data_IF_020333192320
#
_entry.id   IF_020333192320
#
_cell.length_a   1.000
_cell.length_b   1.000
_cell.length_c   1.000
_cell.angle_alpha   90.00
_cell.angle_beta   90.00
_cell.angle_gamma   90.00
#
_symmetry.space_group_name_H-M   'P 1'
#
loop_
_entity.id
_entity.type
_entity.pdbx_description
1 polymer ?
#
# COMPACT_ATOMS: atom_id res chain seq x y z
N UNK A 1 -24.85 -10.83 22.35
CA UNK A 1 -25.82 -10.98 21.41
C UNK A 1 -25.44 -9.58 20.41
N UNK A 2 -25.64 -8.92 21.27
CA UNK A 2 -25.39 -7.17 20.72
C UNK A 2 -23.83 -6.84 19.73
N UNK A 3 -22.81 -7.08 20.45
CA UNK A 3 -21.96 -6.88 19.97
C UNK A 3 -21.61 -7.59 18.67
N UNK A 4 -22.18 -8.84 18.47
CA UNK A 4 -21.78 -9.65 17.53
C UNK A 4 -23.06 -8.77 16.29
N UNK A 5 -24.44 -8.70 16.45
CA UNK A 5 -25.38 -8.26 15.78
C UNK A 5 -24.69 -6.73 15.11
N UNK A 6 -23.99 -5.81 15.91
CA UNK A 6 -23.26 -4.80 15.07
C UNK A 6 -22.05 -5.13 14.32
N UNK A 7 -21.30 -6.25 14.72
CA UNK A 7 -20.13 -6.79 13.82
C UNK A 7 -21.11 -7.30 12.33
N UNK A 8 -22.13 -7.95 12.47
CA UNK A 8 -22.71 -8.51 11.52
C UNK A 8 -23.32 -7.36 10.15
N UNK A 9 -24.16 -6.55 11.24
CA UNK A 9 -24.68 -5.64 10.62
C UNK A 9 -23.67 -4.11 9.73
N UNK A 10 -22.30 -4.29 10.23
CA UNK A 10 -21.28 -3.57 9.63
C UNK A 10 -20.74 -4.25 8.66
N UNK A 11 -20.15 -5.66 8.30
CA UNK A 11 -19.87 -6.10 7.44
C UNK A 11 -20.53 -7.07 6.35
N UNK A 12 -22.16 -6.61 6.86
CA UNK A 12 -22.88 -6.92 5.72
C UNK A 12 -23.17 -5.48 5.08
N UNK A 13 -22.85 -4.47 5.28
CA UNK A 13 -22.53 -3.54 4.76
C UNK A 13 -22.22 -3.58 2.90
N UNK A 14 -23.33 -3.29 2.19
CA UNK A 14 -22.91 -3.24 0.53
C UNK A 14 -21.80 -2.35 0.40
N UNK A 15 -21.61 -1.59 0.94
CA UNK A 15 -20.29 -0.82 0.31
C UNK A 15 -19.06 -1.91 0.48
N UNK A 16 -19.04 -2.54 2.20
CA UNK A 16 -18.00 -3.14 2.50
C UNK A 16 -18.19 -4.52 1.84
N UNK A 17 -19.09 -5.34 1.06
CA UNK A 17 -19.19 -6.06 0.43
C UNK A 17 -18.58 -6.04 -0.69
N UNK A 18 -18.82 -4.71 -1.72
CA UNK A 18 -18.47 -5.04 -2.72
C UNK A 18 -16.88 -4.23 -2.86
N UNK A 19 -16.40 -4.16 -2.13
CA UNK A 19 -15.33 -3.86 -1.88
C UNK A 19 -14.43 -5.34 -2.01
N UNK A 20 -14.97 -6.57 -1.36
CA UNK A 20 -14.82 -7.67 -1.46
C UNK A 20 -14.88 -8.53 -2.95
N UNK A 21 -15.72 -7.98 -3.34
CA UNK A 21 -16.24 -8.78 -4.86
C UNK A 21 -15.31 -8.64 -6.22
N UNK A 22 -14.92 -7.36 -5.73
CA UNK A 22 -13.55 -7.04 -6.83
C UNK A 22 -12.27 -7.25 -6.37
N UNK A 23 -12.01 -8.44 -6.16
CA UNK A 23 -10.28 -8.99 -5.65
C UNK A 23 -9.91 -8.20 -4.76
N UNK A 24 -10.33 -6.97 -4.26
CA UNK A 24 -9.45 -6.39 -3.69
C UNK A 24 -9.18 -6.62 -2.24
N UNK A 25 -7.81 -6.97 -1.94
CA UNK A 25 -7.93 -7.88 -0.27
C UNK A 25 -8.08 -7.40 0.47
N UNK A 26 -9.40 -7.85 1.54
CA UNK A 26 -9.68 -7.51 2.35
C UNK A 26 -8.63 -7.08 3.73
N UNK A 27 -6.97 -7.22 3.36
CA UNK A 27 -6.17 -7.35 4.42
C UNK A 27 -5.44 -6.12 3.65
N UNK A 28 -5.75 -4.83 4.66
CA UNK A 28 -4.60 -3.73 4.03
C UNK A 28 -3.29 -3.89 4.66
N UNK A 29 -3.19 -4.70 5.83
CA UNK A 29 -2.56 -5.35 6.86
C UNK A 29 -1.04 -5.63 5.92
N UNK A 30 -1.62 -6.71 5.38
CA UNK A 30 -1.12 -8.06 4.49
C UNK A 30 -0.46 -6.98 3.40
N UNK A 31 -0.94 -6.03 2.72
CA UNK A 31 -0.70 -5.46 1.61
C UNK A 31 0.51 -4.43 2.52
N UNK A 32 0.10 -3.28 3.09
CA UNK A 32 1.54 -2.68 3.90
C UNK A 32 2.40 -3.60 4.44
N UNK A 33 2.24 -4.71 5.38
CA UNK A 33 3.33 -5.52 5.85
C UNK A 33 4.42 -5.64 3.89
N UNK A 34 3.61 -6.13 3.17
CA UNK A 34 4.44 -6.66 1.89
C UNK A 34 5.27 -5.60 1.43
N UNK A 35 5.12 -4.51 1.50
CA UNK A 35 5.69 -2.76 1.28
C UNK A 35 7.02 -2.80 2.23
N UNK A 36 6.54 -2.53 3.55
CA UNK A 36 7.31 -3.19 4.47
C UNK A 36 8.66 -3.93 4.58
N UNK A 37 8.39 -5.28 3.94
CA UNK A 37 9.00 -6.27 3.56
C UNK A 37 9.71 -5.76 2.32
N UNK A 38 9.32 -5.53 1.36
CA UNK A 38 10.67 -4.61 0.88
C UNK A 38 11.54 -3.62 0.60
N UNK A 39 11.15 -3.18 1.68
CA UNK A 39 12.38 -1.94 2.23
C UNK A 39 13.19 -3.00 3.54
N UNK A 40 12.82 -3.20 4.12
CA UNK A 40 13.53 -4.17 5.36
C UNK A 40 13.43 -5.51 5.38
N UNK A 41 13.78 -6.22 5.04
CA UNK A 41 13.65 -7.41 4.31
C UNK A 41 13.93 -8.21 5.39
N UNK A 42 13.04 -9.34 5.48
CA UNK A 42 12.76 -10.65 6.95
C UNK A 42 14.21 -11.10 7.20
N UNK A 43 15.20 -11.28 6.33
CA UNK A 43 16.27 -11.95 6.21
C UNK A 43 17.59 -11.24 6.88
N UNK A 44 17.57 -9.88 6.47
CA UNK A 44 18.07 -8.40 7.25
C UNK A 44 18.01 -8.28 8.13
N UNK A 45 18.18 -8.95 9.47
CA UNK A 45 18.05 -8.28 10.96
C UNK A 45 18.62 -7.06 11.07
N UNK A 46 17.69 -6.28 10.99
CA UNK A 46 17.37 -4.66 11.27
C UNK A 46 17.41 -4.17 12.19
N UNK A 47 17.95 -2.84 12.61
CA UNK A 47 18.12 -2.10 14.24
C UNK A 47 16.83 -1.53 13.90
N UNK A 48 16.26 -1.17 15.80
CA UNK A 48 15.15 -0.33 15.76
C UNK A 48 15.16 0.51 14.97
N UNK A 49 16.03 1.30 14.84
CA UNK A 49 15.83 2.64 14.54
C UNK A 49 15.77 2.74 12.61
N UNK A 50 15.97 1.30 11.61
CA UNK A 50 16.42 1.10 10.97
C UNK A 50 14.97 0.61 10.23
N UNK A 51 13.91 -0.40 11.24
CA UNK A 51 12.63 -0.36 10.90
C UNK A 51 11.65 0.22 10.93
N UNK A 52 11.99 1.76 11.88
CA UNK A 52 10.84 2.11 12.32
C UNK A 52 11.53 3.67 11.49
N UNK A 53 12.05 3.44 10.55
CA UNK A 53 12.42 4.70 9.45
C UNK A 53 11.43 3.77 8.08
N UNK A 54 11.99 2.30 8.26
CA UNK A 54 11.20 1.73 7.09
C UNK A 54 9.73 1.66 7.04
N UNK A 55 8.89 1.55 8.83
CA UNK A 55 7.56 1.54 8.37
C UNK A 55 6.80 3.14 7.99
N UNK A 56 7.81 4.48 8.22
CA UNK A 56 7.36 5.14 7.71
C UNK A 56 7.77 5.20 6.41
N UNK A 57 8.56 4.97 5.32
CA UNK A 57 8.35 5.27 4.06
C UNK A 57 7.46 3.89 3.86
N UNK A 58 7.33 3.11 3.78
CA UNK A 58 6.30 2.25 3.76
C UNK A 58 4.65 2.66 3.70
N UNK A 59 4.07 3.19 4.89
CA UNK A 59 2.90 4.12 4.98
C UNK A 59 3.25 4.79 3.93
N UNK A 60 4.39 5.73 3.37
CA UNK A 60 4.26 7.10 2.45
C UNK A 60 4.03 6.24 1.21
N UNK A 61 4.89 5.17 1.05
CA UNK A 61 4.99 4.57 -0.06
C UNK A 61 2.94 3.94 -0.78
N UNK A 62 2.98 3.62 0.17
CA UNK A 62 1.59 2.35 0.03
C UNK A 62 0.57 3.47 -0.24
N UNK A 63 0.34 4.59 0.74
CA UNK A 63 -0.89 5.46 0.56
C UNK A 63 -0.57 6.06 -0.76
N UNK A 64 0.52 6.87 -0.92
CA UNK A 64 1.01 7.95 -1.79
C UNK A 64 1.68 7.44 -3.18
N UNK A 65 1.96 5.99 -3.31
CA UNK A 65 3.15 5.31 -4.24
C UNK A 65 4.32 6.00 -3.81
N UNK A 66 5.05 5.61 -4.75
CA UNK A 66 6.64 6.46 -5.16
C UNK A 66 6.24 7.94 -5.22
N UNK A 67 5.73 8.44 -5.83
CA UNK A 67 5.28 10.17 -5.36
C UNK A 67 5.20 10.78 -4.24
N UNK A 68 4.48 9.95 -3.43
CA UNK A 68 4.53 10.71 -1.62
C UNK A 68 5.85 10.23 -1.27
N UNK A 69 7.02 9.87 -2.04
CA UNK A 69 8.47 9.75 -1.22
C UNK A 69 9.15 11.35 -2.00
N UNK A 70 8.29 11.93 -2.54
CA UNK A 70 8.60 13.72 -2.84
C UNK A 70 8.73 14.41 -2.09
N UNK A 71 7.58 14.24 -1.18
CA UNK A 71 7.45 15.00 -0.05
C UNK A 71 8.50 15.09 0.79
N UNK A 72 9.04 13.42 1.26
CA UNK A 72 9.84 13.07 2.35
C UNK A 72 11.27 13.72 1.87
N UNK A 73 11.45 13.76 0.41
CA UNK A 73 12.84 14.34 -0.19
C UNK A 73 13.37 15.52 0.02
N UNK A 74 11.74 16.33 -0.02
CA UNK A 74 11.63 17.57 -0.32
C UNK A 74 12.09 18.32 1.36
N UNK A 75 11.51 17.46 2.25
CA UNK A 75 11.75 17.71 3.23
C UNK A 75 13.13 17.40 4.24
N UNK A 76 14.01 16.39 3.75
CA UNK A 76 15.11 16.28 3.26
C UNK A 76 16.20 17.26 2.64
N UNK A 77 15.66 18.37 2.32
CA UNK A 77 16.34 19.44 1.52
C UNK A 77 17.02 18.70 0.14
N UNK A 78 16.46 17.76 -0.65
CA UNK A 78 17.00 17.06 -1.34
C UNK A 78 16.67 17.63 -2.77
N UNK A 79 17.35 17.72 -3.93
CA UNK A 79 17.05 18.16 -4.81
C UNK A 79 15.97 16.77 -5.71
N UNK A 80 15.46 16.78 -6.44
CA UNK A 80 14.37 16.34 -6.99
C UNK A 80 14.67 16.59 -8.46
N UNK A 81 15.10 15.85 -9.54
CA UNK A 81 15.40 16.22 -10.68
C UNK A 81 14.03 15.61 -11.65
N UNK A 82 13.87 16.36 -12.68
CA UNK A 82 12.58 15.82 -13.60
C UNK A 82 12.50 14.49 -14.13
N UNK A 83 13.63 14.13 -13.95
CA UNK A 83 13.73 12.40 -14.60
C UNK A 83 13.74 11.54 -13.48
N UNK A 84 14.17 11.82 -11.74
CA UNK A 84 13.35 11.36 -10.66
C UNK A 84 11.74 11.21 -10.75
N UNK A 85 11.13 12.67 -10.97
CA UNK A 85 9.76 12.60 -10.85
C UNK A 85 9.50 11.55 -11.49
N UNK A 86 9.86 11.71 -13.13
CA UNK A 86 8.91 10.87 -14.23
C UNK A 86 9.75 9.71 -13.75
N UNK A 87 10.46 8.92 -13.57
CA UNK A 87 10.91 7.84 -13.31
C UNK A 87 9.78 7.00 -12.25
N UNK A 88 9.17 7.86 -11.10
CA UNK A 88 8.47 7.27 -10.17
C UNK A 88 6.92 7.64 -10.44
N UNK A 89 6.65 8.91 -11.61
CA UNK A 89 5.34 8.71 -12.39
C UNK A 89 4.93 7.26 -12.57
N UNK A 90 5.98 7.09 -13.82
CA UNK A 90 5.78 5.66 -14.52
C UNK A 90 5.56 4.52 -13.67
N UNK A 91 6.30 4.63 -12.78
CA UNK A 91 6.35 3.51 -11.54
C UNK A 91 4.99 3.04 -10.69
N UNK A 92 4.55 4.36 -10.43
CA UNK A 92 2.96 3.90 -9.47
C UNK A 92 2.17 3.95 -10.74
N UNK A 93 2.19 4.52 -12.16
CA UNK A 93 1.44 4.15 -13.20
C UNK A 93 1.32 2.32 -13.55
N UNK A 94 2.77 1.85 -13.80
CA UNK A 94 2.83 0.40 -13.81
C UNK A 94 2.11 -0.24 -12.54
N UNK A 95 2.42 0.09 -11.33
CA UNK A 95 1.69 -0.20 -9.62
C UNK A 95 0.24 -0.44 -10.01
N UNK A 96 -0.18 0.64 -10.34
CA UNK A 96 -1.74 0.69 -10.60
C UNK A 96 -2.41 -0.53 -11.40
N UNK A 97 -1.86 -0.07 -13.02
CA UNK A 97 -2.00 -1.18 -13.66
C UNK A 97 -1.75 -2.14 -13.64
N UNK A 98 -0.52 -3.20 -12.89
CA UNK A 98 -0.72 -4.10 -12.68
C UNK A 98 -2.02 -4.90 -11.10
N UNK A 99 -2.36 -4.11 -10.42
CA UNK A 99 -2.97 -3.91 -9.62
C UNK A 99 -4.69 -4.49 -10.01
N UNK A 100 -4.85 -3.73 -10.96
CA UNK A 100 -6.14 -3.69 -11.95
C UNK A 100 -5.83 -5.04 -12.85
N UNK A 101 -4.99 -5.18 -13.19
CA UNK A 101 -4.95 -6.67 -13.90
C UNK A 101 -5.12 -7.70 -13.32
N UNK A 102 -4.30 -7.49 -12.05
CA UNK A 102 -4.92 -8.94 -10.89
C UNK A 102 -6.71 -8.75 -10.11
N UNK A 103 -7.13 -7.53 -9.73
CA UNK A 103 -8.32 -7.75 -9.70
C UNK A 103 -8.94 -8.25 -10.23
N UNK A 104 -8.97 -7.50 -11.85
CA UNK A 104 -9.97 -8.57 -13.00
C UNK A 104 -9.53 -10.19 -13.18
N UNK A 105 -8.59 -10.61 -13.07
CA UNK A 105 -8.45 -12.12 -13.56
C UNK A 105 -8.98 -12.84 -12.17
N UNK A 106 -8.83 -12.08 -10.79
CA UNK A 106 -9.72 -12.66 -9.95
C UNK A 106 -11.16 -12.75 -9.58
N UNK A 107 -11.64 -11.72 -11.13
CA UNK A 107 -13.21 -11.77 -11.02
C UNK A 107 -13.62 -12.33 -12.08
N UNK A 108 -13.18 -13.08 -12.57
CA UNK A 108 -13.23 -14.27 -13.86
C UNK A 108 -13.32 -15.41 -13.66
N UNK A 109 -14.25 -15.91 -11.95
CA UNK A 109 -14.42 -17.09 -11.78
C UNK A 109 -16.12 -17.26 -12.18
#
# INVERSE_FOLDING_TARGET
>A
MAAIKTIFNFLSNTEILNCCLGAHTQNTNQSLNSVFWQICTKISGSGRRISEIAAYESDVRFNGGRLGRLNIMKELKLCISNNAMNSHNKADMRRIKQGDRRAKQNTIE
#
